data_IF_699040306160
#
_entry.id   IF_699040306160
#
_cell.length_a   1.000
_cell.length_b   1.000
_cell.length_c   1.000
_cell.angle_alpha   90.00
_cell.angle_beta   90.00
_cell.angle_gamma   90.00
#
_symmetry.space_group_name_H-M   'P 1'
#
loop_
_entity.id
_entity.type
_entity.pdbx_description
1 polymer ?
#
# COMPACT_ATOMS: atom_id res chain seq x y z
N UNK A 1 1.74 10.16 -48.34
CA UNK A 1 2.21 10.25 -46.92
C UNK A 1 2.73 9.41 -46.23
N UNK A 2 4.21 10.06 -46.15
CA UNK A 2 4.82 9.05 -45.46
C UNK A 2 5.25 9.35 -43.75
N UNK A 3 4.51 8.47 -43.18
CA UNK A 3 4.78 8.52 -41.88
C UNK A 3 6.45 8.68 -41.44
N UNK A 4 6.58 9.98 -41.17
CA UNK A 4 8.15 10.27 -40.32
C UNK A 4 8.02 9.33 -39.10
N UNK A 5 8.88 8.67 -38.90
CA UNK A 5 9.66 7.91 -37.54
C UNK A 5 9.60 9.20 -36.97
N UNK A 6 9.50 8.50 -35.30
CA UNK A 6 9.00 9.09 -34.15
C UNK A 6 10.88 10.10 -34.05
N UNK A 7 11.00 10.85 -34.35
CA UNK A 7 11.94 12.08 -34.54
C UNK A 7 13.10 11.96 -32.70
N UNK A 8 14.15 11.87 -32.62
CA UNK A 8 14.90 11.92 -31.39
C UNK A 8 14.57 12.40 -30.84
N UNK A 9 13.91 13.59 -30.87
CA UNK A 9 13.67 14.84 -29.81
C UNK A 9 11.99 14.61 -28.96
N UNK A 10 11.29 13.83 -30.18
CA UNK A 10 9.92 13.04 -29.43
C UNK A 10 10.31 12.12 -28.85
N UNK A 11 11.40 10.84 -28.74
CA UNK A 11 11.78 10.42 -27.94
C UNK A 11 12.05 10.42 -26.89
N UNK A 12 13.01 11.55 -27.21
CA UNK A 12 14.11 11.90 -25.42
C UNK A 12 12.95 12.86 -25.10
N UNK A 13 11.90 13.63 -25.46
CA UNK A 13 10.48 14.20 -24.55
C UNK A 13 9.55 12.94 -23.71
N UNK A 14 8.87 12.23 -24.13
CA UNK A 14 8.58 10.92 -24.34
C UNK A 14 9.35 10.17 -22.71
N UNK A 15 10.43 10.06 -23.09
CA UNK A 15 11.11 9.13 -22.11
C UNK A 15 11.44 10.21 -21.08
N UNK A 16 11.82 11.39 -20.76
CA UNK A 16 11.69 12.43 -19.30
C UNK A 16 10.09 12.50 -19.12
N UNK A 17 9.05 12.26 -20.06
CA UNK A 17 7.66 12.61 -19.20
C UNK A 17 7.53 11.46 -18.91
N UNK A 18 8.02 9.94 -19.20
CA UNK A 18 7.96 9.19 -18.67
C UNK A 18 8.32 8.64 -17.28
N UNK A 19 9.57 8.89 -16.97
CA UNK A 19 10.52 9.29 -15.78
C UNK A 19 9.75 10.42 -14.92
N UNK A 20 9.48 11.76 -15.23
CA UNK A 20 8.74 12.26 -14.65
C UNK A 20 7.37 11.25 -14.05
N UNK A 21 5.98 11.03 -14.93
CA UNK A 21 5.29 10.34 -14.29
C UNK A 21 5.57 8.87 -13.02
N UNK A 22 6.39 8.31 -13.35
CA UNK A 22 7.35 7.12 -12.88
C UNK A 22 7.15 7.66 -11.55
N UNK A 23 8.01 8.53 -11.58
CA UNK A 23 8.65 9.25 -9.72
C UNK A 23 6.90 10.10 -9.49
N UNK A 24 6.45 10.58 -9.77
CA UNK A 24 4.94 11.19 -9.49
C UNK A 24 4.22 9.58 -9.02
N UNK A 25 4.25 8.66 -9.66
CA UNK A 25 3.86 7.83 -9.16
C UNK A 25 4.07 7.27 -7.55
N UNK A 26 5.85 7.10 -7.70
CA UNK A 26 5.93 6.73 -6.74
C UNK A 26 6.35 8.02 -5.33
N UNK A 27 5.93 8.79 -5.79
CA UNK A 27 5.75 9.96 -4.78
C UNK A 27 4.21 10.19 -4.09
N UNK A 28 3.20 9.52 -5.01
CA UNK A 28 2.04 9.60 -4.79
C UNK A 28 1.37 7.94 -3.90
N UNK A 29 1.76 6.82 -3.98
CA UNK A 29 2.20 5.62 -3.34
C UNK A 29 2.78 6.13 -2.21
N UNK A 30 3.75 6.89 -2.00
CA UNK A 30 4.74 6.73 -0.59
C UNK A 30 3.15 7.86 0.41
N UNK A 31 2.83 9.09 -0.23
CA UNK A 31 1.43 9.81 -0.12
C UNK A 31 0.41 8.71 0.83
N UNK A 32 -0.10 8.11 -0.09
CA UNK A 32 -1.02 7.54 0.59
C UNK A 32 -0.82 6.50 1.70
N UNK A 33 0.19 5.43 1.57
CA UNK A 33 0.74 4.78 2.51
C UNK A 33 0.65 5.11 4.08
N UNK A 34 1.44 6.87 3.67
CA UNK A 34 1.18 7.69 5.22
C UNK A 34 0.09 7.85 5.73
N UNK A 35 -1.21 8.45 4.68
CA UNK A 35 -2.35 8.58 4.81
C UNK A 35 -3.45 7.27 5.49
N UNK A 36 -2.75 6.19 4.42
CA UNK A 36 -3.63 4.95 5.33
C UNK A 36 -3.32 4.90 7.06
N UNK A 37 -1.70 4.97 7.39
CA UNK A 37 -1.30 4.71 8.86
C UNK A 37 -1.75 5.55 9.76
N UNK A 38 -2.21 6.77 9.37
CA UNK A 38 -2.91 7.81 9.72
C UNK A 38 -4.08 7.53 9.98
N UNK A 39 -4.62 6.92 9.32
CA UNK A 39 -6.21 6.32 9.21
C UNK A 39 -6.18 5.53 10.22
N UNK A 40 -5.79 4.60 10.53
CA UNK A 40 -5.39 3.88 11.17
C UNK A 40 -5.45 3.91 13.35
N UNK A 41 -4.24 4.93 12.86
CA UNK A 41 -3.82 5.53 14.31
C UNK A 41 -4.79 6.02 14.51
N UNK A 42 -5.67 7.18 13.83
CA UNK A 42 -6.82 7.56 14.11
C UNK A 42 -8.00 7.02 14.66
N UNK A 43 -8.43 6.25 14.04
CA UNK A 43 -9.19 5.19 14.36
C UNK A 43 -8.90 4.77 15.70
N UNK A 44 -7.67 4.22 15.72
CA UNK A 44 -7.10 3.64 17.22
C UNK A 44 -7.33 4.79 18.51
N UNK A 45 -7.00 5.49 18.23
CA UNK A 45 -7.49 6.56 19.01
C UNK A 45 -8.75 7.13 19.05
N UNK A 46 -9.14 7.12 18.31
CA UNK A 46 -11.15 7.37 18.92
C UNK A 46 -11.87 6.49 19.46
N UNK A 47 -11.29 4.92 19.54
CA UNK A 47 -11.56 4.19 20.02
C UNK A 47 -11.46 4.44 21.10
N UNK A 48 -10.36 4.33 21.74
CA UNK A 48 -9.57 4.57 22.78
C UNK A 48 -10.28 5.66 23.75
N UNK A 49 -10.41 7.09 23.16
CA UNK A 49 -11.07 8.01 23.82
C UNK A 49 -13.03 7.25 23.73
N UNK A 50 -13.17 6.78 23.04
CA UNK A 50 -15.10 6.84 23.14
C UNK A 50 -15.25 4.95 24.18
N UNK A 51 -15.43 5.80 24.92
CA UNK A 51 -15.85 5.03 26.27
C UNK A 51 -17.46 4.93 26.31
N UNK A 52 -18.04 4.86 25.45
CA UNK A 52 -19.78 5.48 25.88
C UNK A 52 -20.84 5.25 24.94
N UNK A 53 -20.03 5.19 23.84
CA UNK A 53 -20.63 4.88 22.40
C UNK A 53 -19.72 5.32 21.38
N UNK A 54 -19.45 4.98 20.05
CA UNK A 54 -18.46 5.25 19.15
C UNK A 54 -19.69 5.16 17.59
N UNK A 55 -19.29 5.59 16.81
CA UNK A 55 -19.77 5.75 15.40
C UNK A 55 -20.36 4.34 14.56
N UNK A 56 -19.09 3.15 15.04
CA UNK A 56 -19.19 2.06 14.83
C UNK A 56 -20.67 0.78 15.27
N UNK A 57 -20.25 1.14 16.61
CA UNK A 57 -21.41 0.57 17.53
C UNK A 57 -22.64 1.19 18.03
N UNK A 58 -22.39 2.39 17.92
CA UNK A 58 -23.74 3.14 18.13
C UNK A 58 -23.19 4.16 19.28
N UNK A 59 -24.66 4.52 19.87
CA UNK A 59 -24.59 5.85 20.88
C UNK A 59 -25.45 5.44 22.30
N UNK A 60 -26.47 4.34 21.99
CA UNK A 60 -27.12 3.98 23.04
C UNK A 60 -26.61 3.65 24.24
N UNK A 61 -25.52 3.49 24.62
CA UNK A 61 -25.25 3.82 26.08
C UNK A 61 -24.66 5.13 26.61
N UNK A 62 -25.29 6.26 25.50
CA UNK A 62 -24.85 7.46 26.30
C UNK A 62 -26.08 7.83 26.87
N UNK A 63 -27.31 7.55 26.56
CA UNK A 63 -28.93 7.88 26.91
C UNK A 63 -29.18 6.94 28.44
N UNK A 64 -28.47 5.84 28.45
CA UNK A 64 -28.81 4.73 29.87
C UNK A 64 -27.44 5.23 30.93
N UNK A 65 -26.63 6.18 31.01
CA UNK A 65 -25.46 6.38 31.80
C UNK A 65 -26.21 7.69 32.84
N UNK A 66 -27.50 8.27 32.40
CA UNK A 66 -28.27 8.59 33.58
C UNK A 66 -29.03 8.12 34.53
N UNK A 67 -28.94 6.66 34.29
CA UNK A 67 -29.93 5.93 35.66
C UNK A 67 -28.77 4.43 36.22
N UNK A 68 -27.80 5.25 36.70
CA UNK A 68 -26.97 4.18 37.76
C UNK A 68 -26.45 3.22 38.08
N UNK A 69 -26.55 2.43 36.78
CA UNK A 69 -26.07 1.33 36.39
C UNK A 69 -24.92 0.78 36.53
N UNK A 70 -23.75 0.27 37.67
CA UNK A 70 -22.50 0.17 37.48
C UNK A 70 -21.71 -1.15 36.68
N UNK A 71 -22.61 -1.31 35.70
CA UNK A 71 -21.84 -2.43 34.86
C UNK A 71 -21.32 -1.55 33.30
N UNK A 72 -20.13 -1.16 33.52
CA UNK A 72 -19.22 0.21 32.50
C UNK A 72 -18.63 -1.08 31.95
N UNK A 73 -18.96 -1.82 31.08
CA UNK A 73 -18.01 -2.80 30.20
C UNK A 73 -17.78 -2.62 29.17
N UNK A 74 -16.77 -1.69 29.21
CA UNK A 74 -15.56 -1.09 28.34
C UNK A 74 -16.74 -1.75 26.37
N UNK A 75 -16.13 -1.25 25.50
CA UNK A 75 -17.01 -1.58 24.11
C UNK A 75 -15.65 -2.56 23.78
N UNK A 76 -15.60 -3.74 23.53
CA UNK A 76 -15.10 -4.45 23.20
C UNK A 76 -14.76 -4.35 21.72
N UNK A 77 -13.14 -3.40 21.19
CA UNK A 77 -12.90 -3.23 19.60
C UNK A 77 -12.52 -4.45 19.08
N UNK A 78 -12.64 -4.54 17.97
CA UNK A 78 -12.24 -6.04 16.99
C UNK A 78 -11.32 -5.13 16.21
N UNK A 79 -10.72 -5.82 15.52
CA UNK A 79 -10.08 -5.23 14.11
C UNK A 79 -10.92 -5.59 13.10
N UNK A 80 -12.00 -5.78 12.31
CA UNK A 80 -13.20 -5.80 11.77
C UNK A 80 -14.20 -4.64 12.39
N UNK A 81 -13.94 -4.14 13.39
CA UNK A 81 -14.60 -2.57 13.64
C UNK A 81 -13.55 -1.57 13.04
N UNK A 82 -12.40 -1.10 12.90
CA UNK A 82 -11.96 -0.53 12.08
C UNK A 82 -12.30 -0.52 10.68
N UNK A 83 -13.48 0.33 10.71
CA UNK A 83 -14.35 0.39 9.04
C UNK A 83 -13.55 1.40 8.23
N UNK A 84 -12.87 1.94 8.96
CA UNK A 84 -12.23 3.21 7.83
C UNK A 84 -10.97 2.51 7.35
N UNK A 85 -10.20 1.75 8.06
CA UNK A 85 -8.70 0.89 7.40
C UNK A 85 -9.93 0.14 6.63
N UNK A 86 -10.69 -0.77 6.52
CA UNK A 86 -11.37 -2.09 6.00
C UNK A 86 -11.83 -1.27 4.84
N UNK A 87 -12.14 -0.41 4.19
CA UNK A 87 -12.50 0.17 3.57
C UNK A 87 -11.43 0.57 2.21
N UNK A 88 -10.42 0.41 2.89
CA UNK A 88 -9.24 0.27 1.90
C UNK A 88 -8.50 -1.09 1.44
N UNK A 89 -8.54 -1.18 0.05
CA UNK A 89 -8.50 -2.53 -0.83
C UNK A 89 -6.81 -2.80 -0.44
N UNK A 90 -5.97 -1.64 -0.23
CA UNK A 90 -4.45 -2.03 0.31
C UNK A 90 -4.56 -2.42 1.38
N UNK A 91 -5.70 -1.41 2.57
CA UNK A 91 -5.49 -2.77 3.75
C UNK A 91 -5.67 -3.84 4.04
N UNK A 92 -7.13 -4.15 3.26
CA UNK A 92 -7.31 -5.72 3.19
C UNK A 92 -6.56 -6.62 2.43
N UNK A 93 -5.62 -6.11 1.60
CA UNK A 93 -4.68 -6.82 0.55
C UNK A 93 -3.32 -7.29 1.61
N UNK A 94 -2.67 -6.31 2.46
CA UNK A 94 -1.82 -6.46 3.90
C UNK A 94 -2.46 -7.29 4.54
N UNK A 95 -3.76 -7.30 5.25
CA UNK A 95 -4.16 -8.17 6.26
C UNK A 95 -4.67 -9.52 5.58
N UNK A 96 -4.89 -10.02 4.67
CA UNK A 96 -5.32 -11.05 3.82
C UNK A 96 -3.57 -11.42 3.81
N UNK A 97 -2.69 -10.97 3.04
CA UNK A 97 -1.50 -11.45 2.86
C UNK A 97 -0.66 -12.31 4.32
N UNK A 98 -0.92 -11.50 5.65
CA UNK A 98 -0.42 -11.50 6.87
C UNK A 98 -1.23 -12.77 7.48
N UNK A 99 -2.95 -12.96 7.01
CA UNK A 99 -3.54 -13.93 7.54
C UNK A 99 -3.37 -15.35 6.71
N UNK A 100 -2.07 -15.07 5.73
CA UNK A 100 -1.88 -16.48 4.68
C UNK A 100 -2.86 -16.99 3.85
N UNK A 101 -4.00 -16.03 3.23
CA UNK A 101 -4.78 -16.31 2.44
C UNK A 101 -4.70 -16.06 0.87
N UNK A 102 -3.57 -15.01 1.03
CA UNK A 102 -3.36 -14.42 -0.40
C UNK A 102 -2.24 -15.24 -0.78
N UNK A 103 -2.17 -16.23 -1.81
CA UNK A 103 -0.98 -17.05 -2.98
C UNK A 103 -0.09 -16.12 -3.57
N UNK A 104 0.93 -16.33 -3.26
CA UNK A 104 2.52 -15.33 -3.93
C UNK A 104 2.51 -15.75 -5.96
N UNK A 105 1.38 -16.15 -6.28
CA UNK A 105 1.72 -16.46 -7.56
C UNK A 105 1.27 -15.53 -9.07
N UNK A 106 1.12 -14.10 -8.74
CA UNK A 106 0.72 -13.06 -9.81
C UNK A 106 1.31 -12.03 -9.75
N UNK A 107 2.21 -11.76 -8.46
CA UNK A 107 2.57 -10.24 -8.17
C UNK A 107 3.27 -9.71 -9.96
N UNK A 108 2.82 -9.67 -10.31
CA UNK A 108 3.44 -8.74 -11.69
C UNK A 108 4.03 -6.91 -11.30
N UNK A 109 3.63 -6.85 -9.82
CA UNK A 109 4.30 -5.66 -9.36
C UNK A 109 5.57 -5.90 -8.81
N UNK A 110 5.73 -7.36 -8.17
CA UNK A 110 7.42 -7.23 -7.99
C UNK A 110 8.46 -6.49 -8.82
N UNK A 111 7.70 -6.35 -10.27
CA UNK A 111 8.79 -6.61 -11.19
C UNK A 111 9.16 -4.32 -11.20
N UNK A 112 8.43 -4.17 -10.68
CA UNK A 112 8.56 -2.38 -11.06
C UNK A 112 10.01 -2.40 -9.95
N UNK A 113 10.42 -3.07 -9.18
CA UNK A 113 11.29 -2.74 -8.16
C UNK A 113 12.67 -2.37 -8.63
N UNK A 114 12.60 -3.55 -9.97
CA UNK A 114 14.66 -3.74 -10.05
C UNK A 114 14.56 -3.40 -11.47
N UNK A 115 14.06 -1.78 -11.72
CA UNK A 115 14.79 -0.95 -12.43
C UNK A 115 15.55 0.14 -12.23
N UNK A 116 17.08 0.22 -12.05
CA UNK A 116 17.88 0.94 -11.49
C UNK A 116 18.20 1.71 -12.16
N UNK A 117 18.28 3.10 -11.92
CA UNK A 117 18.04 4.22 -13.61
C UNK A 117 19.62 3.75 -13.59
N UNK A 118 20.27 3.37 -14.60
CA UNK A 118 21.45 3.11 -15.07
C UNK A 118 21.67 4.26 -16.11
N UNK A 119 22.52 5.50 -14.92
CA UNK A 119 23.09 6.95 -15.15
C UNK A 119 24.24 6.41 -16.07
N UNK A 120 24.54 6.76 -17.11
CA UNK A 120 25.54 6.14 -18.15
C UNK A 120 27.04 6.34 -16.93
N UNK A 121 27.54 5.43 -16.90
CA UNK A 121 29.02 5.79 -16.84
C UNK A 121 29.47 4.56 -17.28
N UNK A 122 30.39 4.36 -18.47
CA UNK A 122 31.61 3.60 -19.28
C UNK A 122 32.53 2.89 -18.30
N UNK A 123 32.14 2.30 -17.16
CA UNK A 123 33.19 0.97 -16.18
C UNK A 123 33.18 -0.24 -16.53
N UNK A 124 34.70 -0.63 -16.67
CA UNK A 124 34.67 -2.05 -17.08
C UNK A 124 34.61 -2.92 -15.79
N UNK A 125 34.31 -4.09 -16.41
CA UNK A 125 34.36 -5.25 -15.54
C UNK A 125 32.80 -6.02 -14.95
N UNK A 126 32.58 -6.62 -16.08
CA UNK A 126 32.38 -8.06 -14.82
C UNK A 126 32.30 -8.93 -16.08
N UNK A 127 33.62 -9.69 -15.84
CA UNK A 127 34.08 -11.04 -16.48
C UNK A 127 33.06 -12.31 -15.45
N UNK A 128 32.81 -12.94 -16.24
CA UNK A 128 32.39 -14.60 -16.29
C UNK A 128 31.27 -14.86 -15.26
N UNK A 129 30.23 -15.54 -15.36
CA UNK A 129 29.87 -16.93 -17.23
C UNK A 129 28.67 -16.93 -16.84
N UNK A 130 28.41 -17.36 -17.56
CA UNK A 130 27.08 -18.27 -18.88
C UNK A 130 27.63 -19.63 -18.12
N UNK A 131 26.27 -20.59 -17.17
CA UNK A 131 25.86 -21.55 -17.75
C UNK A 131 25.19 -22.36 -16.98
N UNK A 132 23.88 -22.79 -17.39
CA UNK A 132 23.35 -23.77 -17.62
C UNK A 132 23.16 -24.91 -16.22
N UNK A 133 22.27 -24.82 -16.02
CA UNK A 133 21.23 -26.19 -15.82
C UNK A 133 21.86 -27.24 -15.73
N UNK A 134 21.87 -28.21 -14.46
CA UNK A 134 21.67 -29.56 -14.57
C UNK A 134 20.98 -30.29 -13.73
N UNK A 135 20.11 -30.94 -13.30
CA UNK A 135 18.69 -32.31 -13.07
C UNK A 135 20.00 -33.28 -12.65
N UNK A 136 19.56 -33.70 -11.74
CA UNK A 136 19.41 -34.88 -10.58
C UNK A 136 20.19 -35.70 -10.63
N UNK A 137 20.80 -36.20 -9.51
CA UNK A 137 20.51 -37.39 -8.47
C UNK A 137 19.72 -37.87 -8.18
#
# INVERSE_FOLDING_TARGET
MSKQGPSVDQYTKLKNDLTRLILRKKEIDSKLAELEDAIYEKETDYFNESTYGNIVKGFDNFAKNSSGGSNKRRLVITDEDHIFSMSLATFVKTLQKKHGTVSTTTDLDDYEDSVEPANGNAGKDASAATLARKKKA
#
